data_IF_747452062182
#
_entry.id   IF_747452062182
#
_cell.length_a   1.000
_cell.length_b   1.000
_cell.length_c   1.000
_cell.angle_alpha   90.00
_cell.angle_beta   90.00
_cell.angle_gamma   90.00
#
_symmetry.space_group_name_H-M   'P 1'
#
loop_
_entity.id
_entity.type
_entity.pdbx_description
1 polymer ?
#
# COMPACT_ATOMS: atom_id res chain seq x y z
N UNK A 1 59.41 -15.02 -33.23
CA UNK A 1 59.94 -14.73 -34.38
C UNK A 1 58.71 -13.95 -35.77
N UNK A 2 59.14 -12.70 -36.24
CA UNK A 2 59.06 -12.48 -37.06
C UNK A 2 57.82 -12.45 -37.86
N UNK A 3 57.25 -11.17 -37.71
CA UNK A 3 55.67 -10.98 -38.65
C UNK A 3 56.35 -10.81 -40.05
N UNK A 4 55.74 -10.63 -41.30
CA UNK A 4 55.42 -9.89 -41.76
C UNK A 4 53.78 -9.60 -42.30
N UNK A 5 53.29 -8.46 -42.83
CA UNK A 5 53.48 -7.17 -43.17
C UNK A 5 51.72 -6.16 -43.01
N UNK A 6 51.25 -5.10 -43.25
CA UNK A 6 51.58 -3.77 -43.67
C UNK A 6 50.71 -3.32 -44.64
N UNK A 7 49.86 -2.73 -44.32
CA UNK A 7 49.20 -1.56 -45.05
C UNK A 7 47.78 -0.40 -44.82
N UNK A 8 48.44 0.73 -44.93
CA UNK A 8 47.30 1.21 -44.37
C UNK A 8 47.51 2.95 -45.16
N UNK A 9 46.14 3.42 -44.57
CA UNK A 9 45.64 4.98 -44.57
C UNK A 9 44.83 5.50 -46.34
N UNK A 10 44.17 6.58 -46.12
CA UNK A 10 42.90 6.62 -46.93
C UNK A 10 42.67 7.51 -48.44
N UNK A 11 41.64 8.48 -47.84
CA UNK A 11 40.17 8.59 -48.82
C UNK A 11 40.18 9.16 -50.02
N UNK A 12 38.98 9.39 -50.62
CA UNK A 12 38.60 10.31 -51.36
C UNK A 12 36.91 10.12 -51.56
N UNK A 13 36.72 11.02 -52.19
CA UNK A 13 34.88 11.43 -51.81
C UNK A 13 34.10 12.19 -53.34
N UNK A 14 32.93 12.39 -53.62
CA UNK A 14 32.19 12.82 -54.91
C UNK A 14 31.22 11.74 -55.30
N UNK A 15 29.95 12.11 -55.94
CA UNK A 15 29.01 13.43 -55.67
C UNK A 15 27.93 12.94 -56.59
N UNK A 16 27.13 13.86 -56.25
CA UNK A 16 25.33 13.70 -56.87
C UNK A 16 24.44 12.65 -56.73
N UNK A 17 22.98 12.21 -56.51
CA UNK A 17 22.37 14.11 -56.52
C UNK A 17 20.86 13.54 -56.26
N UNK A 18 19.97 14.19 -56.02
CA UNK A 18 18.43 14.53 -55.57
C UNK A 18 17.23 14.31 -56.79
N UNK A 19 16.40 13.19 -56.50
CA UNK A 19 15.20 12.87 -57.54
C UNK A 19 13.84 13.06 -56.64
N UNK A 20 13.15 13.72 -56.75
CA UNK A 20 11.70 13.57 -55.65
C UNK A 20 10.77 12.53 -56.93
N UNK A 21 9.98 11.65 -56.32
CA UNK A 21 8.74 10.97 -57.13
C UNK A 21 7.85 11.17 -56.02
N UNK A 22 6.87 12.40 -56.80
CA UNK A 22 5.38 12.42 -56.29
C UNK A 22 4.31 11.62 -56.06
N UNK A 23 3.80 10.58 -54.96
CA UNK A 23 2.87 9.35 -54.86
C UNK A 23 1.48 10.81 -54.35
N UNK A 24 0.41 10.62 -54.90
CA UNK A 24 -0.54 11.27 -54.66
C UNK A 24 -1.58 10.64 -54.08
N UNK A 25 -2.05 11.23 -53.14
CA UNK A 25 -2.89 10.71 -52.00
C UNK A 25 -4.24 11.47 -51.70
N UNK A 26 -6.03 11.13 -52.22
CA UNK A 26 -6.58 12.22 -52.49
C UNK A 26 -7.34 12.09 -51.16
N UNK A 27 -7.88 13.53 -50.79
CA UNK A 27 -8.74 13.69 -49.39
C UNK A 27 -10.35 13.71 -49.90
N UNK A 28 -11.19 12.82 -49.29
CA UNK A 28 -13.01 13.56 -49.37
C UNK A 28 -12.60 14.81 -48.71
N UNK A 29 -13.84 15.60 -48.89
CA UNK A 29 -13.90 16.61 -48.03
C UNK A 29 -15.64 16.21 -47.99
N UNK A 30 -16.04 17.05 -47.00
CA UNK A 30 -17.44 17.35 -46.71
C UNK A 30 -17.47 17.94 -45.06
N UNK A 31 -18.54 18.48 -44.86
CA UNK A 31 -18.69 20.19 -44.33
C UNK A 31 -18.43 20.74 -42.72
N UNK A 32 -18.15 22.31 -43.49
CA UNK A 32 -18.66 22.66 -41.55
C UNK A 32 -20.54 23.12 -41.60
N UNK A 33 -20.74 22.71 -40.35
CA UNK A 33 -21.28 23.97 -39.86
C UNK A 33 -21.68 23.34 -38.23
N UNK A 34 -21.20 24.62 -37.27
CA UNK A 34 -22.19 24.36 -35.93
C UNK A 34 -22.46 22.76 -35.33
N UNK A 35 -22.21 22.90 -34.04
CA UNK A 35 -22.72 23.73 -32.93
C UNK A 35 -21.52 23.70 -32.07
N UNK A 36 -20.77 24.81 -31.55
CA UNK A 36 -19.63 24.22 -30.50
C UNK A 36 -20.40 24.83 -28.94
N UNK A 37 -21.12 23.86 -28.71
CA UNK A 37 -21.34 23.57 -27.17
C UNK A 37 -20.46 24.19 -25.93
N UNK A 38 -20.17 25.39 -26.07
CA UNK A 38 -19.25 25.53 -24.84
C UNK A 38 -18.94 24.75 -23.29
N UNK A 39 -18.03 24.06 -23.16
CA UNK A 39 -18.13 23.83 -21.46
C UNK A 39 -17.75 24.86 -20.78
N UNK A 40 -18.15 24.72 -19.61
CA UNK A 40 -18.19 26.14 -18.74
C UNK A 40 -16.52 26.10 -18.06
N UNK A 41 -16.26 27.20 -18.18
CA UNK A 41 -14.98 27.48 -17.85
C UNK A 41 -14.58 27.19 -16.10
N UNK A 42 -13.61 26.69 -16.06
CA UNK A 42 -13.07 25.72 -15.08
C UNK A 42 -13.20 26.76 -13.65
N UNK A 43 -14.02 26.51 -12.93
CA UNK A 43 -13.45 27.74 -11.58
C UNK A 43 -12.28 27.85 -11.16
N UNK A 44 -11.76 28.70 -11.33
CA UNK A 44 -10.93 28.89 -10.52
C UNK A 44 -10.84 29.45 -9.32
N UNK A 45 -11.19 28.68 -8.27
CA UNK A 45 -11.64 28.97 -6.38
C UNK A 45 -11.96 28.03 -6.09
N UNK A 46 -11.19 26.92 -5.48
CA UNK A 46 -10.88 26.02 -4.28
C UNK A 46 -8.83 25.76 -4.06
N UNK A 47 -8.40 26.89 -4.50
CA UNK A 47 -7.41 26.66 -3.10
C UNK A 47 -7.54 27.16 -1.74
N UNK A 48 -6.69 26.50 -1.06
CA UNK A 48 -6.65 26.90 0.57
C UNK A 48 -8.01 25.65 1.13
N UNK A 49 -7.54 24.57 1.52
CA UNK A 49 -8.18 24.00 3.29
C UNK A 49 -7.13 23.19 4.06
N UNK A 50 -6.08 23.13 3.64
CA UNK A 50 -4.62 22.24 3.86
C UNK A 50 -3.77 23.48 4.27
N UNK A 51 -3.87 25.01 4.43
CA UNK A 51 -3.00 25.82 4.25
C UNK A 51 -3.21 26.60 6.35
N UNK A 52 -4.17 26.36 6.71
CA UNK A 52 -4.43 26.87 8.04
C UNK A 52 -4.24 26.19 9.01
N UNK A 53 -4.26 24.53 9.01
CA UNK A 53 -3.77 23.90 9.80
C UNK A 53 -2.59 24.14 10.33
N UNK A 54 -1.69 24.70 11.68
CA UNK A 54 0.11 24.41 11.18
C UNK A 54 -0.18 23.05 12.29
N UNK A 55 0.52 22.17 11.52
CA UNK A 55 0.82 21.34 11.52
C UNK A 55 2.19 21.06 11.32
N UNK A 56 2.83 20.24 11.97
CA UNK A 56 4.02 19.73 12.08
C UNK A 56 4.56 19.09 10.52
N UNK A 57 5.57 19.60 9.97
CA UNK A 57 5.76 19.20 8.82
C UNK A 57 7.50 18.12 8.76
N UNK A 58 6.88 16.95 8.12
CA UNK A 58 7.90 15.81 7.46
C UNK A 58 8.74 16.28 6.99
N UNK A 59 10.50 15.90 7.23
CA UNK A 59 11.20 16.54 6.09
C UNK A 59 12.27 15.10 6.25
N UNK A 60 12.73 15.03 4.84
CA UNK A 60 13.25 13.71 4.68
C UNK A 60 13.91 14.46 3.36
N UNK A 61 15.39 14.32 3.42
CA UNK A 61 16.26 14.47 2.14
C UNK A 61 15.65 16.20 1.47
N UNK A 62 16.11 16.93 2.54
CA UNK A 62 15.84 18.31 2.05
C UNK A 62 14.11 18.66 1.10
N UNK A 63 13.47 17.60 1.43
CA UNK A 63 12.14 17.62 1.13
C UNK A 63 11.39 18.49 2.47
N UNK A 64 9.92 19.12 1.97
CA UNK A 64 9.36 19.69 3.07
C UNK A 64 7.83 18.99 2.93
N UNK A 65 7.11 17.91 3.75
CA UNK A 65 5.88 17.39 3.65
C UNK A 65 4.70 17.32 4.56
N UNK A 66 3.59 16.92 3.97
CA UNK A 66 2.79 16.84 4.75
C UNK A 66 3.04 15.07 5.99
N UNK A 67 2.84 15.55 7.38
CA UNK A 67 3.04 14.24 8.13
C UNK A 67 2.31 12.98 8.15
N UNK A 68 1.85 12.91 7.18
CA UNK A 68 1.19 11.34 6.23
C UNK A 68 2.26 10.94 5.56
N UNK A 69 2.02 9.17 5.83
CA UNK A 69 2.48 8.34 4.91
C UNK A 69 1.63 7.80 4.37
N UNK A 70 0.92 7.07 3.09
CA UNK A 70 0.91 5.87 2.74
C UNK A 70 1.50 4.97 2.63
N UNK A 71 1.39 3.55 3.46
CA UNK A 71 2.33 2.64 3.46
C UNK A 71 2.44 1.38 2.22
N UNK A 72 3.24 1.05 1.87
CA UNK A 72 3.27 0.14 0.69
C UNK A 72 2.34 -1.46 0.76
N UNK A 73 1.45 -1.51 0.05
CA UNK A 73 0.62 -2.73 0.18
C UNK A 73 0.80 -3.84 -1.04
N UNK A 74 1.69 -5.23 -0.83
CA UNK A 74 2.07 -6.16 -1.98
C UNK A 74 1.23 -6.10 -3.34
N UNK A 75 0.97 -6.86 -4.24
CA UNK A 75 0.67 -7.56 -5.36
C UNK A 75 0.03 -6.22 -5.84
N UNK A 76 0.31 -5.33 -6.27
CA UNK A 76 0.17 -4.21 -7.11
C UNK A 76 -1.30 -3.32 -5.76
N UNK A 77 -1.46 -3.71 -4.87
CA UNK A 77 -2.65 -2.68 -4.00
C UNK A 77 -2.48 -1.48 -4.01
N UNK A 78 -1.16 -0.73 -3.88
CA UNK A 78 -0.43 0.21 -3.77
C UNK A 78 0.07 0.35 -4.92
N UNK A 79 0.18 0.91 -6.16
CA UNK A 79 0.66 1.15 -7.44
C UNK A 79 0.61 2.69 -7.33
N UNK A 80 1.04 2.76 -9.02
CA UNK A 80 1.19 4.09 -9.44
C UNK A 80 0.34 5.31 -9.39
N UNK A 81 -0.93 4.73 -9.34
CA UNK A 81 -2.18 5.88 -9.00
C UNK A 81 -2.86 5.89 -7.44
N UNK A 82 -2.54 5.16 -6.65
CA UNK A 82 -2.63 5.49 -5.45
C UNK A 82 -1.06 6.50 -4.85
N UNK A 83 -0.14 6.20 -5.14
CA UNK A 83 0.71 6.61 -4.46
C UNK A 83 1.22 8.19 -4.95
N UNK A 84 1.25 7.98 -6.43
CA UNK A 84 1.05 9.32 -7.47
C UNK A 84 -0.11 10.68 -6.95
N UNK A 85 -0.87 9.97 -6.55
CA UNK A 85 -2.31 10.95 -5.81
C UNK A 85 -1.60 11.35 -4.46
N UNK A 86 -1.42 10.52 -3.92
CA UNK A 86 -0.71 10.84 -2.25
C UNK A 86 0.38 11.81 -2.34
N UNK A 87 1.57 11.38 -3.16
CA UNK A 87 2.58 12.48 -3.52
C UNK A 87 2.20 13.62 -3.95
N UNK A 88 1.00 13.59 -5.07
CA UNK A 88 1.00 14.75 -5.74
C UNK A 88 0.18 16.07 -4.32
N UNK A 89 -0.51 15.15 -3.85
CA UNK A 89 -1.24 16.54 -2.68
C UNK A 89 -0.12 16.81 -1.56
N UNK A 90 1.34 16.10 -1.61
CA UNK A 90 2.43 16.62 -0.93
C UNK A 90 2.79 15.64 0.20
N UNK A 91 1.95 14.69 0.22
CA UNK A 91 2.40 13.32 0.84
C UNK A 91 3.65 12.10 0.42
N UNK A 92 3.95 11.32 1.68
CA UNK A 92 4.41 10.84 1.47
C UNK A 92 3.56 9.66 0.76
N UNK A 93 3.67 9.09 -1.03
CA UNK A 93 3.33 8.02 -1.46
C UNK A 93 4.11 6.69 -1.95
N UNK A 94 3.88 5.58 -1.31
CA UNK A 94 4.50 4.25 -1.90
C UNK A 94 3.75 3.34 -2.57
N UNK A 95 4.61 2.81 -3.18
CA UNK A 95 4.56 2.04 -4.37
C UNK A 95 5.34 0.30 -3.69
N UNK A 96 4.20 -0.30 -3.61
CA UNK A 96 4.78 -2.05 -3.33
C UNK A 96 5.01 -3.16 -4.65
N UNK A 97 6.57 -3.00 -4.47
CA UNK A 97 7.67 -3.67 -5.56
C UNK A 97 7.03 -4.64 -6.53
N UNK A 98 6.12 -5.96 -5.42
CA UNK A 98 5.89 -7.32 -5.65
C UNK A 98 5.05 -7.88 -6.66
N UNK A 99 5.55 -8.18 -7.74
CA UNK A 99 4.94 -9.04 -8.94
C UNK A 99 3.93 -7.87 -9.34
N UNK A 100 4.32 -6.67 -9.58
CA UNK A 100 3.47 -5.50 -10.35
C UNK A 100 3.29 -5.76 -11.62
N UNK A 101 3.76 -6.47 -12.26
CA UNK A 101 3.16 -7.10 -13.90
C UNK A 101 2.08 -7.33 -13.91
N UNK A 102 1.29 -7.83 -12.45
CA UNK A 102 0.01 -7.91 -12.78
C UNK A 102 -1.00 -6.68 -12.93
N UNK A 103 -0.70 -5.70 -13.16
CA UNK A 103 -0.99 -4.51 -13.66
C UNK A 103 -0.72 -3.73 -15.16
N UNK A 104 -0.39 -4.71 -15.83
CA UNK A 104 0.40 -4.82 -17.07
C UNK A 104 -0.16 -5.74 -17.70
N UNK A 105 -0.98 -5.78 -18.84
CA UNK A 105 -1.38 -7.38 -19.32
C UNK A 105 -0.54 -7.75 -20.15
N UNK A 106 0.36 -6.61 -20.76
CA UNK A 106 1.49 -6.86 -22.09
C UNK A 106 2.51 -7.97 -21.36
N UNK A 107 3.11 -7.53 -20.22
CA UNK A 107 4.19 -8.23 -18.92
C UNK A 107 3.51 -9.51 -19.20
N UNK A 108 2.17 -9.59 -18.60
CA UNK A 108 1.31 -10.89 -18.15
C UNK A 108 0.86 -11.85 -18.94
N UNK A 109 1.12 -11.38 -20.88
CA UNK A 109 0.78 -12.43 -21.74
C UNK A 109 1.99 -12.90 -21.85
N UNK A 110 2.93 -12.19 -21.72
CA UNK A 110 4.79 -13.04 -22.46
C UNK A 110 4.91 -13.81 -20.96
N UNK A 111 4.58 -13.79 -19.45
CA UNK A 111 5.17 -14.81 -19.02
C UNK A 111 3.89 -15.86 -18.92
N UNK A 112 2.67 -15.59 -19.06
CA UNK A 112 1.27 -16.32 -19.15
C UNK A 112 1.45 -18.34 -18.85
N UNK A 113 2.45 -18.17 -20.07
CA UNK A 113 2.88 -20.32 -19.92
C UNK A 113 4.30 -20.06 -19.47
N UNK A 114 4.85 -18.91 -18.97
CA UNK A 114 6.46 -19.06 -18.75
C UNK A 114 6.41 -19.84 -17.13
N UNK A 115 7.48 -20.58 -16.99
CA UNK A 115 7.47 -20.97 -15.48
C UNK A 115 9.28 -20.05 -15.16
N UNK A 116 9.83 -19.85 -16.01
CA UNK A 116 10.92 -19.16 -15.99
C UNK A 116 11.46 -17.85 -15.22
N UNK A 117 11.44 -18.44 -14.20
CA UNK A 117 12.38 -17.16 -12.95
C UNK A 117 12.70 -16.25 -13.83
N UNK A 118 14.01 -16.19 -14.55
CA UNK A 118 14.84 -15.00 -15.09
C UNK A 118 13.47 -14.02 -15.54
N UNK A 119 12.64 -14.68 -17.04
CA UNK A 119 12.07 -13.70 -17.38
C UNK A 119 11.04 -13.60 -16.79
N UNK A 120 10.43 -13.95 -15.73
CA UNK A 120 9.56 -13.69 -14.86
C UNK A 120 9.89 -12.17 -14.17
N UNK A 121 11.00 -12.70 -13.14
CA UNK A 121 11.81 -11.12 -12.51
C UNK A 121 11.99 -10.22 -13.47
N UNK A 122 12.46 -10.05 -14.50
CA UNK A 122 12.87 -9.16 -15.50
C UNK A 122 11.62 -8.27 -15.97
N UNK A 123 9.93 -8.91 -16.25
CA UNK A 123 8.97 -8.17 -16.82
C UNK A 123 8.53 -7.54 -14.85
N UNK A 124 9.02 -7.93 -14.10
CA UNK A 124 8.64 -7.43 -12.95
C UNK A 124 9.09 -6.34 -12.65
N UNK A 125 10.77 -5.94 -13.32
CA UNK A 125 11.39 -4.88 -12.99
C UNK A 125 10.79 -3.75 -13.84
N UNK A 126 10.85 -4.34 -15.25
CA UNK A 126 9.83 -3.48 -15.94
C UNK A 126 8.52 -2.85 -15.47
N UNK A 127 7.72 -3.44 -14.70
CA UNK A 127 6.53 -3.60 -14.37
C UNK A 127 6.85 -2.33 -13.07
N UNK A 128 7.93 -2.48 -12.33
CA UNK A 128 8.45 -1.46 -11.26
C UNK A 128 8.80 -0.15 -11.33
N UNK A 129 9.91 -0.05 -13.01
CA UNK A 129 9.98 0.74 -14.19
C UNK A 129 8.89 1.85 -14.40
N UNK A 130 7.82 1.12 -14.98
CA UNK A 130 6.52 1.73 -15.44
C UNK A 130 6.05 2.38 -14.23
N UNK A 131 5.72 1.91 -13.23
CA UNK A 131 4.51 2.15 -11.71
C UNK A 131 5.36 3.51 -11.33
N UNK A 132 7.16 3.28 -11.35
CA UNK A 132 7.49 4.39 -10.51
C UNK A 132 7.36 6.06 -11.16
N UNK A 133 7.70 5.54 -12.65
CA UNK A 133 7.70 6.41 -13.70
C UNK A 133 6.61 7.09 -13.46
N UNK A 134 5.14 6.45 -13.44
CA UNK A 134 3.32 6.61 -14.03
C UNK A 134 3.39 7.55 -12.08
N UNK A 135 4.08 7.24 -11.36
CA UNK A 135 3.52 7.85 -9.79
C UNK A 135 4.62 9.12 -9.74
N UNK A 136 5.39 9.31 -10.42
CA UNK A 136 6.50 10.61 -10.54
C UNK A 136 6.15 11.60 -11.03
N UNK A 137 5.27 11.34 -12.28
CA UNK A 137 4.68 12.12 -13.18
C UNK A 137 2.92 12.79 -12.28
N UNK A 138 2.57 11.44 -11.57
CA UNK A 138 0.56 11.94 -11.55
C UNK A 138 1.61 12.51 -9.88
N UNK A 139 2.89 12.63 -9.30
CA UNK A 139 3.20 13.56 -8.20
C UNK A 139 3.56 14.79 -8.43
N UNK A 140 4.16 15.11 -10.00
CA UNK A 140 4.30 16.38 -10.62
C UNK A 140 5.34 17.33 -9.54
N UNK A 141 6.52 16.64 -8.90
CA UNK A 141 7.35 16.93 -7.72
C UNK A 141 6.98 17.76 -6.46
N UNK A 142 5.46 17.47 -6.22
CA UNK A 142 4.90 18.18 -4.86
C UNK A 142 5.03 17.19 -3.58
N UNK A 143 5.46 16.35 -3.48
CA UNK A 143 5.46 15.02 -2.73
C UNK A 143 6.72 14.07 -2.52
N UNK A 144 6.69 12.80 -2.20
CA UNK A 144 7.39 12.29 -2.09
C UNK A 144 6.72 10.75 -2.55
N UNK A 145 7.51 10.41 -3.80
CA UNK A 145 6.84 8.81 -4.00
C UNK A 145 8.30 7.99 -4.16
N UNK A 146 7.75 7.22 -2.83
CA UNK A 146 8.98 5.96 -2.38
C UNK A 146 8.23 4.46 -3.08
N UNK A 147 9.30 3.67 -2.94
CA UNK A 147 9.58 1.92 -3.18
C UNK A 147 9.38 1.33 -1.83
N UNK A 148 8.55 0.55 -1.43
CA UNK A 148 8.49 -0.44 -0.67
C UNK A 148 8.79 -1.49 -1.38
N UNK A 149 9.85 -2.44 -0.33
CA UNK A 149 10.85 -3.38 -1.05
C UNK A 149 10.81 -4.68 -0.01
N UNK A 150 10.11 -5.45 0.34
CA UNK A 150 10.14 -6.36 1.56
C UNK A 150 11.17 -7.29 1.89
N UNK A 151 12.19 -7.38 2.60
CA UNK A 151 13.51 -7.92 3.16
C UNK A 151 13.49 -9.48 2.48
N UNK A 152 12.34 -10.15 2.67
CA UNK A 152 11.76 -11.57 2.43
C UNK A 152 11.87 -12.20 1.10
N UNK A 153 11.48 -11.02 0.22
CA UNK A 153 12.02 -11.21 -1.56
C UNK A 153 12.96 -11.93 -1.65
N UNK A 154 12.55 -12.96 -3.22
CA UNK A 154 13.84 -13.55 -3.23
C UNK A 154 14.86 -12.49 -4.57
N UNK A 155 14.39 -11.44 -4.76
CA UNK A 155 14.84 -10.56 -6.35
C UNK A 155 14.99 -8.82 -5.47
N UNK A 156 15.11 -9.01 -3.61
CA UNK A 156 15.42 -8.14 -3.46
C UNK A 156 16.15 -6.88 -3.33
N UNK A 157 17.90 -7.55 -3.66
CA UNK A 157 18.66 -6.75 -4.57
C UNK A 157 18.46 -5.92 -5.50
N UNK A 158 17.73 -6.94 -6.82
CA UNK A 158 17.38 -6.28 -7.78
C UNK A 158 15.77 -5.05 -7.82
N UNK A 159 15.23 -5.37 -6.92
CA UNK A 159 14.34 -4.25 -6.73
C UNK A 159 14.06 -3.34 -5.81
N UNK A 160 15.37 -3.47 -4.85
CA UNK A 160 15.98 -1.98 -4.98
C UNK A 160 16.89 -1.03 -5.53
N UNK A 161 17.66 -2.07 -6.43
CA UNK A 161 18.51 -0.88 -7.56
C UNK A 161 17.79 -0.59 -8.19
N UNK A 162 16.43 -1.31 -9.00
CA UNK A 162 15.48 -0.63 -9.95
C UNK A 162 14.41 0.31 -10.01
N UNK A 163 14.31 0.42 -7.90
CA UNK A 163 13.49 1.41 -7.57
C UNK A 163 14.49 3.13 -7.85
N UNK A 164 15.22 2.71 -7.20
CA UNK A 164 16.68 3.88 -7.39
C UNK A 164 16.56 4.12 -8.67
N UNK A 165 17.25 3.58 -9.85
CA UNK A 165 17.10 3.85 -11.49
C UNK A 165 15.94 4.01 -11.80
N UNK A 166 14.54 3.80 -11.16
CA UNK A 166 13.33 4.51 -11.82
C UNK A 166 12.81 5.99 -11.43
N UNK A 167 14.10 6.55 -10.05
CA UNK A 167 14.17 7.92 -9.74
C UNK A 167 13.41 7.75 -8.49
N UNK A 168 12.61 6.68 -7.78
CA UNK A 168 12.43 6.94 -6.81
C UNK A 168 13.11 7.54 -5.40
N UNK A 169 12.37 8.19 -4.77
CA UNK A 169 12.59 9.26 -3.92
C UNK A 169 13.36 8.59 -2.46
N UNK A 170 12.38 7.41 -2.46
CA UNK A 170 12.86 6.62 -1.13
C UNK A 170 13.10 5.41 -1.38
N UNK A 171 13.69 4.42 -0.79
CA UNK A 171 13.09 2.84 -0.48
C UNK A 171 13.09 2.92 1.02
N UNK A 172 11.80 2.04 1.07
CA UNK A 172 11.16 1.45 2.43
C UNK A 172 11.33 0.06 2.62
N UNK A 173 12.06 -0.45 3.78
CA UNK A 173 11.91 -1.85 3.60
C UNK A 173 11.55 -2.31 4.97
N UNK A 174 11.06 -3.21 4.89
CA UNK A 174 10.15 -4.00 6.22
C UNK A 174 10.47 -5.80 5.47
N UNK A 175 9.60 -6.20 6.98
CA UNK A 175 9.35 -8.09 6.21
C UNK A 175 11.30 -8.61 6.96
N UNK A 176 11.67 -7.71 7.84
CA UNK A 176 13.09 -8.05 7.79
C UNK A 176 14.53 -7.00 7.97
N UNK A 177 14.96 -7.82 8.56
CA UNK A 177 16.28 -6.43 8.71
C UNK A 177 17.01 -5.57 7.67
N UNK A 178 16.98 -4.30 7.56
CA UNK A 178 17.71 -3.96 5.71
C UNK A 178 19.27 -4.19 6.31
N UNK A 179 20.18 -4.87 6.72
CA UNK A 179 21.45 -4.67 7.02
C UNK A 179 22.44 -4.63 5.66
N UNK A 180 21.73 -4.30 4.53
CA UNK A 180 22.56 -4.84 3.82
C UNK A 180 21.57 -3.42 2.48
N UNK A 181 21.61 -2.28 2.57
CA UNK A 181 20.26 -1.48 2.19
C UNK A 181 22.03 -0.34 1.69
N UNK A 182 22.48 0.15 2.72
CA UNK A 182 23.28 1.06 2.22
C UNK A 182 24.35 0.58 1.37
N UNK A 183 24.62 -0.88 0.92
CA UNK A 183 25.54 -1.12 -0.12
C UNK A 183 24.67 -1.53 -0.91
N UNK A 184 23.69 -1.64 -1.04
CA UNK A 184 22.46 -1.73 -2.11
C UNK A 184 22.45 -0.77 -2.85
N UNK A 185 22.12 0.66 -1.99
CA UNK A 185 22.20 1.91 -2.64
C UNK A 185 23.37 2.61 -2.46
N UNK A 186 24.72 2.22 -2.79
CA UNK A 186 25.82 3.13 -2.68
C UNK A 186 25.73 4.26 -3.77
N UNK A 187 25.39 4.27 -4.92
CA UNK A 187 25.68 4.48 -6.18
C UNK A 187 24.09 5.74 -6.40
N UNK A 188 23.14 6.15 -5.48
CA UNK A 188 22.07 6.73 -4.69
C UNK A 188 22.06 6.94 -4.08
N UNK A 189 22.96 8.30 -3.84
CA UNK A 189 23.04 8.70 -2.17
C UNK A 189 21.75 9.72 -1.62
N UNK A 190 21.37 10.28 -2.64
CA UNK A 190 20.18 11.38 -2.77
C UNK A 190 18.91 10.59 -2.57
N UNK A 191 18.85 8.99 -2.51
CA UNK A 191 17.55 8.18 -2.36
C UNK A 191 17.89 8.11 -0.74
N UNK A 192 15.93 8.27 -0.35
CA UNK A 192 16.09 8.47 1.22
C UNK A 192 15.78 6.76 1.76
N UNK A 193 16.87 6.14 2.53
CA UNK A 193 16.64 5.19 3.16
C UNK A 193 15.68 4.69 4.24
N UNK A 194 14.79 4.05 4.34
CA UNK A 194 13.81 4.02 5.51
C UNK A 194 13.20 2.55 5.99
N UNK A 195 13.87 2.08 6.86
CA UNK A 195 13.94 0.75 7.86
C UNK A 195 12.12 0.95 8.52
N UNK A 196 11.13 -0.09 8.19
CA UNK A 196 10.28 -0.23 9.08
C UNK A 196 10.60 -1.70 9.95
N UNK A 197 10.51 -0.55 11.45
CA UNK A 197 10.81 -1.87 12.40
C UNK A 197 9.73 -1.48 13.52
N UNK A 198 9.73 -2.61 14.62
CA UNK A 198 8.77 -2.42 15.47
C UNK A 198 9.35 -2.17 17.16
N UNK A 199 10.20 -2.35 17.48
CA UNK A 199 11.18 -2.22 18.92
C UNK A 199 12.18 -1.38 18.99
N UNK A 200 12.77 -0.99 19.72
CA UNK A 200 14.08 -0.31 19.83
C UNK A 200 15.27 -0.54 19.41
N UNK A 201 15.09 -2.34 19.95
CA UNK A 201 16.24 -2.88 19.70
C UNK A 201 16.66 -3.36 18.33
N UNK A 202 15.19 -3.66 17.12
CA UNK A 202 15.69 -3.63 15.92
C UNK A 202 16.50 -2.19 15.20
N UNK A 203 15.54 -0.95 15.70
CA UNK A 203 16.42 0.41 15.40
C UNK A 203 17.89 0.21 16.06
N UNK A 204 18.35 0.20 17.29
CA UNK A 204 19.70 0.06 17.81
C UNK A 204 20.77 -0.89 16.67
N UNK A 205 19.67 -2.24 16.39
CA UNK A 205 20.53 -2.82 15.48
C UNK A 205 20.98 -2.48 13.84
N UNK A 206 19.87 -1.92 13.61
CA UNK A 206 19.83 -1.48 12.00
C UNK A 206 20.70 0.21 11.90
N UNK A 207 20.83 1.14 13.17
CA UNK A 207 21.52 2.01 13.65
C UNK A 207 22.89 1.70 13.33
N UNK A 208 23.80 0.84 14.71
CA UNK A 208 24.97 0.25 14.84
C UNK A 208 25.39 -0.40 13.43
N UNK A 209 24.80 -1.12 13.09
CA UNK A 209 24.90 -1.59 12.00
C UNK A 209 25.15 -0.95 10.17
N UNK A 210 24.42 0.37 10.09
CA UNK A 210 24.86 1.71 9.09
C UNK A 210 25.33 2.41 9.38
N UNK A 211 25.67 2.94 10.48
CA UNK A 211 26.77 3.65 10.99
C UNK A 211 28.42 3.19 10.51
N UNK A 212 28.49 1.81 10.75
CA UNK A 212 29.56 1.32 10.28
C UNK A 212 29.79 1.28 8.24
N UNK A 213 28.65 1.93 8.02
CA UNK A 213 29.32 2.10 6.31
C UNK A 213 28.53 3.49 6.53
N UNK A 214 29.06 4.54 7.17
CA UNK A 214 28.95 5.70 7.04
C UNK A 214 27.51 6.32 6.39
N UNK A 215 26.45 5.72 6.92
CA UNK A 215 25.14 5.97 6.50
C UNK A 215 24.29 5.83 7.83
N UNK A 216 23.04 6.77 7.71
CA UNK A 216 22.56 6.38 8.33
C UNK A 216 20.73 6.35 7.94
N UNK A 217 19.80 5.85 8.54
CA UNK A 217 18.65 6.77 8.16
C UNK A 217 17.85 7.49 7.69
N UNK A 218 16.96 7.78 7.02
CA UNK A 218 16.49 9.16 6.70
C UNK A 218 15.37 9.55 7.27
N UNK A 219 14.85 8.22 7.48
CA UNK A 219 13.47 7.98 8.48
C UNK A 219 13.55 6.84 9.11
N UNK A 220 12.64 6.60 10.05
CA UNK A 220 12.17 5.66 10.40
C UNK A 220 11.04 4.95 10.57
N UNK A 221 10.17 4.28 10.29
CA UNK A 221 8.74 3.72 10.50
C UNK A 221 9.06 3.05 11.60
N UNK A 222 7.80 2.85 12.60
CA UNK A 222 7.77 2.33 14.10
C UNK A 222 6.53 1.65 13.46
N UNK A 223 6.37 0.10 13.18
CA UNK A 223 5.52 -0.43 12.92
C UNK A 223 4.97 -1.13 14.47
N UNK A 224 3.67 -0.63 14.91
CA UNK A 224 3.15 -1.65 16.39
C UNK A 224 2.45 -2.74 15.05
N UNK A 225 2.99 -4.00 15.86
CA UNK A 225 2.47 -5.08 15.43
C UNK A 225 0.81 -5.75 16.03
N UNK A 226 0.51 -4.88 16.89
CA UNK A 226 -0.91 -5.60 17.78
C UNK A 226 -2.14 -4.59 16.75
N UNK A 227 -1.64 -3.74 15.83
CA UNK A 227 -2.62 -2.84 14.88
C UNK A 227 -2.53 -3.32 13.56
N UNK A 228 -0.82 -3.44 12.71
CA UNK A 228 -0.77 -2.96 11.52
C UNK A 228 -1.50 -4.54 10.94
N UNK A 229 -1.54 -3.92 9.58
CA UNK A 229 -2.23 -4.98 8.60
C UNK A 229 -0.81 -5.80 7.48
N UNK A 230 -1.20 -6.86 7.17
CA UNK A 230 -0.60 -7.61 6.67
C UNK A 230 0.74 -8.83 7.25
N UNK A 231 2.09 -8.90 6.74
CA UNK A 231 2.97 -9.43 7.51
C UNK A 231 3.15 -8.13 9.41
N UNK A 232 3.56 -8.85 9.90
CA UNK A 232 3.51 -8.35 11.54
C UNK A 232 4.94 -8.46 12.22
N UNK A 233 5.65 -7.03 12.57
CA UNK A 233 6.47 -7.12 13.00
C UNK A 233 7.25 -7.64 14.26
N UNK A 234 6.41 -9.00 14.55
CA UNK A 234 6.68 -9.76 15.92
C UNK A 234 6.90 -11.18 15.23
N UNK A 235 8.26 -12.18 16.33
CA UNK A 235 8.68 -13.66 16.16
C UNK A 235 7.28 -14.94 16.30
N UNK A 236 6.16 -14.43 17.00
CA UNK A 236 5.76 -15.45 16.97
C UNK A 236 3.98 -14.62 17.17
N UNK A 237 2.66 -15.39 17.31
CA UNK A 237 1.13 -14.75 17.41
C UNK A 237 1.25 -14.32 18.97
N UNK A 238 1.86 -14.89 19.75
CA UNK A 238 1.57 -14.66 20.78
C UNK A 238 1.81 -13.28 21.73
N UNK A 239 3.31 -13.10 20.98
CA UNK A 239 4.13 -11.69 21.16
C UNK A 239 3.81 -10.82 20.23
N UNK A 240 2.29 -10.84 19.75
CA UNK A 240 1.94 -9.76 18.66
C UNK A 240 1.32 -8.05 19.96
N UNK A 241 1.19 -8.43 21.31
CA UNK A 241 0.73 -7.24 22.08
C UNK A 241 1.81 -7.09 23.38
N UNK A 242 2.87 -7.65 22.49
CA UNK A 242 4.27 -7.12 23.98
C UNK A 242 4.10 -5.67 23.98
N UNK A 243 4.27 -5.55 25.07
CA UNK A 243 4.61 -3.68 25.57
C UNK A 243 5.42 -2.97 25.11
N UNK A 244 6.85 -3.90 24.78
CA UNK A 244 8.25 -2.58 24.11
C UNK A 244 7.54 -2.45 22.50
N UNK A 245 6.44 -2.98 21.88
CA UNK A 245 6.05 -2.10 20.60
C UNK A 245 4.77 -1.13 20.81
N UNK A 246 4.82 -1.01 21.94
CA UNK A 246 3.75 0.40 22.32
C UNK A 246 4.40 1.63 21.69
N UNK A 247 4.00 2.51 21.00
CA UNK A 247 4.54 4.02 20.34
C UNK A 247 5.12 4.33 21.39
N UNK A 248 4.48 4.51 22.21
CA UNK A 248 5.54 5.71 23.06
C UNK A 248 6.77 4.87 23.28
N UNK A 249 6.47 3.53 23.94
CA UNK A 249 8.39 3.19 24.80
C UNK A 249 9.05 3.12 23.62
N UNK A 250 8.86 2.52 22.29
CA UNK A 250 9.51 2.90 21.27
C UNK A 250 10.11 3.99 20.89
N UNK A 251 9.06 5.31 20.61
CA UNK A 251 9.77 6.29 20.51
C UNK A 251 10.66 7.20 21.66
N UNK A 252 10.39 6.17 23.03
CA UNK A 252 11.15 6.71 23.96
C UNK A 252 12.66 6.00 23.98
N UNK A 253 12.83 5.05 24.04
CA UNK A 253 14.06 4.27 23.36
C UNK A 253 14.79 4.57 22.58
N UNK A 254 14.03 4.91 21.25
CA UNK A 254 14.71 5.42 20.28
C UNK A 254 15.34 6.41 20.43
N UNK A 255 14.75 8.05 21.34
CA UNK A 255 15.51 9.07 21.58
C UNK A 255 16.27 8.60 22.45
N UNK A 256 16.92 7.61 23.48
CA UNK A 256 17.49 7.69 24.22
C UNK A 256 18.66 6.58 23.28
N UNK A 257 18.73 5.67 22.24
CA UNK A 257 19.33 5.30 21.25
C UNK A 257 20.15 5.85 21.08
N UNK A 258 19.27 7.46 20.09
CA UNK A 258 19.98 8.53 19.57
C UNK A 258 20.91 9.18 20.29
N UNK A 259 20.76 10.06 21.71
CA UNK A 259 21.01 10.54 22.60
C UNK A 259 22.47 9.14 23.27
N UNK A 260 22.36 8.32 23.42
CA UNK A 260 23.63 7.20 23.67
C UNK A 260 24.74 7.20 22.36
N UNK A 261 23.90 6.91 21.28
CA UNK A 261 24.87 6.94 19.88
C UNK A 261 25.57 8.58 19.20
N UNK A 262 25.31 9.63 19.77
CA UNK A 262 25.03 10.85 19.38
C UNK A 262 24.94 11.42 18.28
N UNK A 263 23.35 10.61 18.34
CA UNK A 263 22.43 10.84 16.51
C UNK A 263 21.42 12.36 16.76
N UNK A 264 21.75 12.96 18.33
CA UNK A 264 20.43 13.91 18.60
C UNK A 264 20.48 14.90 17.73
N UNK A 265 21.49 15.32 16.62
CA UNK A 265 21.81 16.17 15.51
C UNK A 265 21.36 15.93 14.70
N UNK A 266 20.83 14.33 14.02
CA UNK A 266 20.85 14.33 13.28
C UNK A 266 19.03 13.98 13.14
N UNK A 267 18.78 14.16 13.95
CA UNK A 267 17.01 15.02 13.99
C UNK A 267 16.21 13.72 13.15
N UNK A 268 16.85 12.31 13.16
CA UNK A 268 16.27 11.36 12.33
C UNK A 268 14.62 10.87 12.41
N UNK A 269 13.91 11.56 11.27
CA UNK A 269 12.34 11.30 11.88
C UNK A 269 11.85 9.86 12.01
N UNK A 270 11.14 9.64 13.12
CA UNK A 270 10.15 8.79 13.51
C UNK A 270 8.83 8.88 13.24
N UNK A 271 8.60 7.64 11.98
CA UNK A 271 7.16 7.63 11.67
C UNK A 271 5.88 6.39 12.07
N UNK A 272 4.86 6.68 13.03
CA UNK A 272 4.26 5.76 13.77
C UNK A 272 3.28 5.30 12.76
N UNK A 273 3.08 3.79 13.11
CA UNK A 273 2.57 3.31 11.76
C UNK A 273 1.68 1.92 13.11
N UNK A 274 0.47 1.72 12.51
CA UNK A 274 -0.30 0.60 12.80
C UNK A 274 -1.58 1.38 13.36
N UNK A 275 -2.80 0.79 13.43
CA UNK A 275 -4.32 1.78 14.30
C UNK A 275 -4.66 2.79 14.17
N UNK A 276 -3.72 3.62 13.66
CA UNK A 276 -4.21 5.00 13.20
C UNK A 276 -5.43 5.29 11.97
N UNK A 277 -6.01 6.12 12.63
CA UNK A 277 -7.86 6.07 11.92
C UNK A 277 -8.62 7.35 12.63
N UNK A 278 -7.77 8.19 12.76
CA UNK A 278 -8.95 9.51 13.39
C UNK A 278 -7.99 10.26 13.24
N UNK A 279 -8.13 11.66 13.60
CA UNK A 279 -7.52 12.72 13.80
C UNK A 279 -6.38 12.94 14.95
N UNK A 280 -7.46 12.79 16.06
CA UNK A 280 -7.15 12.76 17.20
C UNK A 280 -5.88 12.22 17.63
N UNK A 281 -5.68 11.07 17.02
CA UNK A 281 -4.82 9.99 17.17
C UNK A 281 -3.45 10.54 16.51
N UNK A 282 -3.68 11.46 14.99
CA UNK A 282 -2.32 12.19 14.61
C UNK A 282 -2.04 12.88 15.26
N UNK A 283 -2.67 13.95 15.75
CA UNK A 283 -1.97 15.12 16.81
C UNK A 283 -1.13 14.60 17.92
N UNK A 284 -2.02 13.36 18.62
CA UNK A 284 -1.29 12.91 20.01
C UNK A 284 0.11 11.96 19.72
N UNK A 285 0.13 11.40 18.48
CA UNK A 285 1.18 10.33 17.83
C UNK A 285 2.39 12.08 17.48
N UNK A 286 1.97 12.88 16.79
CA UNK A 286 3.02 14.08 16.85
C UNK A 286 3.13 14.38 17.87
N UNK A 287 2.52 15.10 19.00
CA UNK A 287 2.58 15.78 20.20
C UNK A 287 3.53 14.95 21.40
N UNK A 288 3.52 13.22 21.34
CA UNK A 288 4.55 12.58 21.86
C UNK A 288 5.79 12.42 21.09
N UNK A 289 5.89 13.02 20.15
CA UNK A 289 7.76 13.43 18.93
C UNK A 289 7.06 12.43 17.63
N UNK A 290 6.56 12.11 17.42
CA UNK A 290 6.43 11.48 16.18
C UNK A 290 7.09 12.92 14.89
N UNK A 291 7.04 12.39 14.20
CA UNK A 291 7.62 13.13 12.41
C UNK A 291 6.37 13.13 11.70
N UNK A 292 5.90 12.03 11.59
CA UNK A 292 4.86 11.59 10.53
C UNK A 292 4.38 10.63 11.00
N UNK A 293 2.88 10.27 10.80
CA UNK A 293 2.40 8.83 10.76
C UNK A 293 1.95 8.53 9.33
N UNK A 294 2.18 6.85 9.68
CA UNK A 294 1.94 6.09 8.73
C UNK A 294 0.71 4.88 8.69
N UNK A 295 -0.39 5.03 7.28
CA UNK A 295 -1.37 4.16 7.36
C UNK A 295 -1.78 3.00 6.69
N UNK A 296 -1.98 2.22 6.17
CA UNK A 296 -2.24 0.95 5.00
C UNK A 296 -3.72 0.70 4.73
N UNK A 297 -4.46 0.28 5.41
CA UNK A 297 -5.46 0.19 5.25
C UNK A 297 -7.08 1.28 4.65
N UNK A 298 -6.31 2.17 5.39
CA UNK A 298 -7.01 3.81 4.91
C UNK A 298 -6.83 4.08 4.00
N UNK A 299 -5.43 3.97 3.19
CA UNK A 299 -5.74 4.16 1.96
C UNK A 299 -5.63 3.02 0.78
N UNK A 300 -5.86 1.85 1.25
CA UNK A 300 -6.15 1.02 0.24
C UNK A 300 -7.50 0.78 0.60
N UNK A 301 -8.48 1.56 0.74
CA UNK A 301 -9.99 2.07 0.36
C UNK A 301 -10.68 3.30 0.21
N UNK A 302 -9.42 3.67 -0.55
CA UNK A 302 -9.97 5.55 -1.08
C UNK A 302 -9.92 4.72 -2.57
N UNK A 303 -10.87 5.60 -2.98
CA UNK A 303 -11.34 5.52 -4.80
C UNK A 303 -10.17 5.88 -5.74
N UNK A 304 -8.86 6.43 -5.37
CA UNK A 304 -7.22 6.20 -5.77
C UNK A 304 -6.94 5.14 -5.71
N UNK A 305 -7.27 4.21 -4.83
CA UNK A 305 -6.64 3.08 -4.17
C UNK A 305 -6.34 2.11 -5.72
N UNK A 306 -5.32 1.02 -5.73
CA UNK A 306 -5.14 0.34 -7.18
C UNK A 306 -6.19 -0.86 -7.62
N UNK A 307 -6.53 -1.25 -6.14
CA UNK A 307 -6.91 -2.95 -5.76
C UNK A 307 -8.72 -2.56 -6.63
N UNK A 308 -9.40 -3.94 -7.36
CA UNK A 308 -10.73 -3.86 -7.46
C UNK A 308 -11.38 -3.30 -6.62
N UNK A 309 -12.83 -2.53 -6.78
CA UNK A 309 -13.82 -2.09 -6.16
C UNK A 309 -14.16 -3.17 -5.01
N UNK A 310 -14.26 -4.47 -5.00
CA UNK A 310 -14.75 -5.51 -3.82
C UNK A 310 -13.57 -5.79 -2.85
N UNK A 311 -12.34 -5.09 -3.31
CA UNK A 311 -11.39 -5.92 -2.36
C UNK A 311 -11.23 -4.33 -1.53
N UNK A 312 -11.44 -3.30 -1.71
CA UNK A 312 -12.60 -1.90 -0.54
C UNK A 312 -13.34 -2.12 0.50
N UNK A 313 -14.14 -2.66 -0.56
CA UNK A 313 -15.56 -2.94 0.06
C UNK A 313 -15.13 -4.12 0.78
N UNK A 314 -14.63 -5.45 0.73
CA UNK A 314 -14.36 -6.44 2.15
C UNK A 314 -13.34 -5.76 3.01
N UNK A 315 -12.35 -5.13 3.01
CA UNK A 315 -11.08 -4.24 4.00
C UNK A 315 -12.42 -3.06 4.77
N UNK A 316 -13.49 -2.48 3.80
CA UNK A 316 -14.31 -1.64 4.22
C UNK A 316 -15.40 -2.13 5.74
N UNK A 317 -16.22 -2.99 4.95
CA UNK A 317 -16.96 -3.61 5.77
C UNK A 317 -16.48 -4.91 6.60
N UNK A 318 -15.67 -5.02 6.61
CA UNK A 318 -15.02 -6.11 7.95
C UNK A 318 -15.39 -5.71 9.16
N UNK A 319 -15.80 -6.66 10.23
CA UNK A 319 -16.33 -6.20 11.50
C UNK A 319 -15.13 -6.75 12.56
N UNK A 320 -14.54 -6.31 13.50
CA UNK A 320 -13.74 -6.82 14.30
C UNK A 320 -13.18 -7.87 14.29
N UNK A 321 -14.81 -8.36 14.64
CA UNK A 321 -14.28 -10.26 14.76
C UNK A 321 -14.29 -10.87 13.51
N UNK A 322 -13.98 -10.45 12.11
CA UNK A 322 -13.98 -10.94 10.80
C UNK A 322 -12.20 -10.71 10.69
N UNK A 323 -11.50 -10.30 11.89
CA UNK A 323 -10.20 -9.95 11.68
C UNK A 323 -9.31 -10.61 12.72
N UNK A 324 -8.64 -11.95 11.64
CA UNK A 324 -7.27 -13.13 12.30
C UNK A 324 -6.56 -12.83 11.95
N UNK A 325 -5.83 -13.14 12.80
CA UNK A 325 -4.36 -13.64 12.92
C UNK A 325 -3.76 -14.49 12.82
N UNK A 326 -2.86 -14.86 11.76
CA UNK A 326 -2.23 -16.45 11.73
C UNK A 326 -0.66 -15.97 11.27
N UNK A 327 -0.10 -17.58 11.11
CA UNK A 327 1.30 -17.58 10.58
C UNK A 327 1.12 -17.57 9.10
N UNK A 328 1.73 -16.76 8.29
CA UNK A 328 1.79 -16.46 6.81
C UNK A 328 2.73 -17.55 6.07
N UNK A 329 2.82 -18.20 5.17
CA UNK A 329 3.92 -18.99 4.53
C UNK A 329 5.15 -18.06 4.25
N UNK A 330 5.47 -17.08 4.39
CA UNK A 330 6.93 -16.32 5.05
C UNK A 330 7.36 -16.36 6.33
N UNK A 331 6.91 -17.06 7.05
CA UNK A 331 7.08 -17.70 8.50
C UNK A 331 7.32 -16.37 9.23
N UNK A 332 6.01 -15.67 9.07
CA UNK A 332 5.98 -14.18 9.49
C UNK A 332 4.15 -14.14 10.73
N UNK A 333 4.27 -13.78 11.45
CA UNK A 333 2.72 -13.59 11.80
C UNK A 333 2.13 -12.37 10.65
N UNK A 334 0.71 -13.11 10.80
CA UNK A 334 -0.01 -11.87 9.53
C UNK A 334 -1.35 -11.94 9.83
N UNK A 335 -1.73 -10.70 10.10
CA UNK A 335 -3.58 -9.99 10.01
C UNK A 335 -4.55 -9.68 8.75
N UNK A 336 -5.31 -10.42 8.91
CA UNK A 336 -6.28 -10.71 7.34
C UNK A 336 -7.60 -10.53 8.02
N UNK A 337 -8.75 -9.44 6.76
CA UNK A 337 -10.08 -10.21 7.10
C UNK A 337 -10.12 -11.98 6.75
N UNK A 338 -11.37 -12.70 7.63
CA UNK A 338 -11.43 -13.58 7.85
C UNK A 338 -12.46 -14.42 6.56
N UNK A 339 -12.55 -14.42 5.19
CA UNK A 339 -13.04 -14.82 4.10
C UNK A 339 -13.39 -16.05 3.54
N UNK A 340 -14.31 -16.24 3.10
CA UNK A 340 -14.55 -17.95 2.98
C UNK A 340 -13.47 -18.50 2.60
N UNK A 341 -12.40 -17.81 1.77
CA UNK A 341 -11.02 -18.61 2.09
C UNK A 341 -10.42 -18.84 2.90
N UNK A 342 -10.28 -17.87 3.66
CA UNK A 342 -9.04 -18.01 4.76
C UNK A 342 -9.69 -18.76 6.26
N UNK A 343 -11.06 -18.60 6.24
CA UNK A 343 -11.96 -19.36 6.81
C UNK A 343 -11.75 -20.82 6.53
N UNK A 344 -11.58 -21.37 5.97
CA UNK A 344 -11.26 -23.11 5.34
C UNK A 344 -10.04 -23.46 5.00
N UNK A 345 -9.02 -22.26 4.76
CA UNK A 345 -7.78 -22.39 5.11
C UNK A 345 -7.12 -22.94 6.58
N UNK A 346 -7.95 -21.69 7.51
CA UNK A 346 -7.36 -22.51 8.88
C UNK A 346 -7.73 -23.82 9.57
N UNK A 347 -9.33 -23.39 9.47
CA UNK A 347 -9.82 -24.49 9.39
C UNK A 347 -9.01 -26.28 9.30
N UNK A 348 -8.27 -26.04 8.33
CA UNK A 348 -7.46 -27.26 7.84
C UNK A 348 -6.12 -26.85 8.08
N UNK A 349 -5.56 -26.09 8.56
CA UNK A 349 -4.03 -25.78 8.32
C UNK A 349 -3.19 -25.93 9.33
N UNK A 350 -3.56 -26.88 10.60
CA UNK A 350 -2.61 -27.83 11.35
C UNK A 350 -2.36 -29.11 9.85
N UNK A 351 -3.70 -29.68 9.26
CA UNK A 351 -3.41 -30.94 8.56
C UNK A 351 -2.87 -30.74 7.33
N UNK A 352 -2.61 -29.72 6.72
CA UNK A 352 -1.98 -28.90 5.89
C UNK A 352 -0.34 -28.33 6.12
N UNK A 353 -0.14 -28.41 7.50
CA UNK A 353 1.21 -28.32 8.26
C UNK A 353 1.91 -29.65 8.54
N UNK A 354 1.04 -30.41 8.99
CA UNK A 354 1.61 -31.86 9.13
C UNK A 354 1.51 -32.41 7.72
N UNK A 355 1.37 -32.49 6.46
CA UNK A 355 1.23 -32.97 5.42
C UNK A 355 2.29 -31.49 4.47
N UNK A 356 3.15 -31.03 4.91
CA UNK A 356 3.97 -29.97 4.75
C UNK A 356 5.47 -31.07 3.75
N UNK A 357 5.52 -30.85 2.62
CA UNK A 357 6.26 -31.42 1.90
C UNK A 357 7.36 -30.40 0.45
N UNK A 358 8.79 -30.21 0.78
CA UNK A 358 9.01 -29.49 -0.55
C UNK A 358 8.19 -30.08 -1.82
N UNK A 359 8.58 -29.10 -2.83
CA UNK A 359 7.67 -28.47 -3.96
C UNK A 359 7.87 -27.65 -4.88
N UNK A 360 7.19 -27.54 -6.16
CA UNK A 360 8.14 -26.90 -7.10
C UNK A 360 6.99 -25.39 -6.95
N UNK A 361 7.72 -24.31 -7.51
CA UNK A 361 6.95 -22.69 -6.75
C UNK A 361 5.57 -22.62 -7.50
N UNK A 362 4.49 -22.41 -6.81
CA UNK A 362 3.26 -22.71 -7.92
C UNK A 362 3.38 -21.41 -8.78
N UNK A 363 3.80 -20.22 -8.71
CA UNK A 363 4.03 -19.14 -9.57
C UNK A 363 5.39 -19.63 -10.03
N UNK A 364 5.73 -20.37 -9.60
CA UNK A 364 7.64 -20.17 -10.79
C UNK A 364 8.54 -19.31 -10.72
N UNK A 365 8.57 -18.30 -10.23
CA UNK A 365 9.22 -17.39 -9.77
C UNK A 365 9.92 -17.04 -8.47
N UNK A 366 9.34 -18.15 -7.35
CA UNK A 366 10.40 -18.53 -6.39
C UNK A 366 10.51 -17.09 -5.31
N UNK A 367 9.00 -16.28 -5.58
CA UNK A 367 8.86 -14.78 -5.13
C UNK A 367 9.35 -14.66 -3.59
N UNK A 368 9.60 -15.73 -3.03
CA UNK A 368 10.11 -15.08 -0.83
C UNK A 368 11.43 -16.42 -0.93
N UNK A 369 12.66 -15.66 -0.33
CA UNK A 369 13.46 -16.52 0.19
C UNK A 369 13.11 -17.56 0.61
N UNK A 370 12.40 -17.86 1.78
CA UNK A 370 11.64 -19.09 2.80
C UNK A 370 10.26 -18.68 2.33
N UNK A 371 10.17 -19.92 2.08
CA UNK A 371 8.59 -20.41 1.69
C UNK A 371 7.88 -21.34 2.24
N UNK A 372 6.82 -21.38 2.94
CA UNK A 372 6.40 -22.73 3.93
C UNK A 372 5.70 -23.57 3.24
N UNK A 373 5.36 -23.31 1.92
CA UNK A 373 4.62 -24.22 0.97
C UNK A 373 5.44 -24.90 0.08
N UNK A 374 6.68 -24.04 -0.51
CA UNK A 374 7.66 -24.75 -1.62
C UNK A 374 8.84 -25.25 -0.68
N UNK A 375 9.15 -24.93 0.21
CA UNK A 375 9.98 -25.70 1.09
C UNK A 375 9.60 -26.37 1.72
N UNK A 376 8.15 -26.68 2.24
CA UNK A 376 7.78 -27.85 3.05
C UNK A 376 7.76 -27.63 4.42
N UNK A 377 8.00 -26.18 4.69
CA UNK A 377 8.34 -26.23 6.22
C UNK A 377 6.71 -26.29 7.40
N UNK A 378 6.79 -26.75 7.83
CA UNK A 378 5.48 -27.38 8.38
C UNK A 378 5.00 -26.45 9.41
N UNK A 379 5.65 -25.62 10.11
CA UNK A 379 5.64 -24.37 11.19
C UNK A 379 5.43 -23.13 10.46
N UNK A 380 5.46 -22.96 9.14
CA UNK A 380 4.84 -21.84 8.00
C UNK A 380 3.21 -22.05 7.40
N UNK A 381 2.30 -21.32 7.25
CA UNK A 381 1.43 -21.60 6.67
C UNK A 381 2.02 -21.64 5.32
N UNK A 382 0.75 -22.71 4.65
CA UNK A 382 0.61 -23.91 3.44
C UNK A 382 -0.12 -23.42 1.99
N UNK A 383 0.30 -22.69 2.03
CA UNK A 383 -0.69 -21.88 0.50
C UNK A 383 0.49 -20.66 -0.14
N UNK A 384 0.20 -20.59 -1.51
CA UNK A 384 0.90 -19.75 -2.21
C UNK A 384 0.39 -18.12 -2.06
N UNK A 385 1.33 -17.35 -0.90
CA UNK A 385 0.56 -15.92 -0.82
C UNK A 385 0.06 -15.23 -1.81
N UNK A 386 1.05 -15.41 -2.71
CA UNK A 386 1.37 -14.42 -4.62
C UNK A 386 -0.37 -14.53 -5.05
N UNK A 387 -0.55 -15.86 -4.78
CA UNK A 387 -1.96 -15.60 -6.06
C UNK A 387 -2.91 -15.57 -5.25
N UNK A 388 -3.13 -15.63 -3.70
CA UNK A 388 -3.59 -15.13 -2.83
C UNK A 388 -4.09 -13.73 -2.67
N UNK A 389 -3.26 -12.96 -3.05
CA UNK A 389 -3.21 -11.55 -2.75
C UNK A 389 -3.43 -11.24 -4.35
N UNK A 390 -2.61 -11.50 -5.42
CA UNK A 390 -3.58 -11.74 -6.63
C UNK A 390 -5.13 -11.42 -7.11
N UNK A 391 -6.28 -12.70 -5.97
CA UNK A 391 -7.34 -13.09 -6.15
C UNK A 391 -7.61 -11.94 -5.52
N UNK A 392 -7.33 -11.27 -4.42
CA UNK A 392 -7.95 -9.95 -3.96
C UNK A 392 -7.91 -8.86 -4.80
N UNK A 393 -6.65 -8.39 -5.20
CA UNK A 393 -6.32 -7.30 -5.80
C UNK A 393 -7.37 -6.88 -7.25
N UNK A 394 -8.08 -8.67 -7.63
CA UNK A 394 -8.82 -8.48 -8.70
C UNK A 394 -10.25 -8.86 -8.60
N UNK A 395 -10.12 -8.70 -6.85
CA UNK A 395 -11.42 -8.50 -6.03
C UNK A 395 -12.41 -9.73 -5.79
N UNK A 396 -11.61 -11.36 -6.06
CA UNK A 396 -12.12 -12.19 -5.92
C UNK A 396 -12.33 -12.61 -4.27
N UNK A 397 -13.73 -12.26 -3.89
CA UNK A 397 -13.81 -12.32 -2.12
C UNK A 397 -13.63 -14.41 -1.96
N UNK A 398 -13.96 -14.79 -3.12
CA UNK A 398 -14.13 -16.78 -2.44
C UNK A 398 -12.64 -17.14 -2.68
N UNK A 399 -11.80 -16.65 -2.95
CA UNK A 399 -10.30 -17.35 -3.39
C UNK A 399 -9.00 -15.99 -2.56
N UNK A 400 -9.57 -14.87 -2.53
CA UNK A 400 -9.08 -13.78 -2.30
C UNK A 400 -7.84 -14.15 -0.61
N UNK A 401 -7.27 -13.76 -0.37
CA UNK A 401 -6.48 -12.92 1.37
C UNK A 401 -6.71 -11.40 1.02
N UNK A 402 -6.86 -11.10 2.19
CA UNK A 402 -7.35 -9.74 2.17
C UNK A 402 -6.86 -9.22 3.72
N UNK A 403 -5.80 -8.63 3.42
CA UNK A 403 -4.74 -7.82 4.56
C UNK A 403 -5.57 -6.63 5.11
N UNK A 404 -5.81 -6.40 6.16
CA UNK A 404 -6.33 -5.51 6.73
C UNK A 404 -5.57 -5.16 8.43
N UNK A 405 -5.72 -3.95 8.95
CA UNK A 405 -5.33 -3.92 10.43
C UNK A 405 -6.29 -4.36 11.31
N UNK A 406 -6.63 -4.07 12.56
CA UNK A 406 -7.25 -4.18 13.54
C UNK A 406 -8.06 -3.23 13.74
N UNK A 407 -7.68 -2.36 13.80
CA UNK A 407 -8.96 -0.93 14.11
C UNK A 407 -9.82 -0.54 12.95
N UNK A 408 -10.83 0.46 13.21
CA UNK A 408 -11.96 0.43 12.22
C UNK A 408 -11.32 1.76 11.15
N UNK A 409 -11.57 2.11 10.71
CA UNK A 409 -10.85 3.00 8.99
C UNK A 409 -11.94 4.40 9.42
N UNK A 410 -11.64 5.59 8.89
CA UNK A 410 -11.38 7.14 8.86
C UNK A 410 -13.09 7.50 8.95
N UNK A 411 -13.81 6.66 7.99
CA UNK A 411 -14.95 7.14 7.17
C UNK A 411 -15.93 5.48 7.41
N UNK A 412 -15.70 4.64 8.47
CA UNK A 412 -16.37 3.64 8.50
C UNK A 412 -16.55 2.73 7.75
N UNK A 413 -17.53 2.26 6.43
CA UNK A 413 -17.68 1.74 5.15
C UNK A 413 -17.38 2.61 4.22
N UNK A 414 -17.39 3.68 4.27
CA UNK A 414 -17.33 4.82 3.10
C UNK A 414 -15.56 4.89 2.11
N UNK A 415 -15.74 4.64 1.00
CA UNK A 415 -14.99 4.51 0.34
C UNK A 415 -15.04 6.32 -0.38
N UNK A 416 -13.53 6.77 -0.06
CA UNK A 416 -13.33 8.23 0.07
C UNK A 416 -12.44 8.63 -0.71
N UNK A 417 -12.34 9.51 -1.72
CA UNK A 417 -10.67 10.21 -2.47
C UNK A 417 -9.85 10.05 -1.14
N UNK A 418 -8.71 10.22 -1.68
CA UNK A 418 -7.23 10.22 -0.53
C UNK A 418 -7.57 12.19 -0.25
N UNK A 419 -7.86 12.82 -1.15
CA UNK A 419 -7.80 14.20 -0.52
C UNK A 419 -8.51 14.26 1.01
N UNK A 420 -9.67 13.90 0.70
CA UNK A 420 -11.02 13.95 2.12
C UNK A 420 -10.04 13.35 2.97
N UNK A 421 -9.63 12.27 2.99
CA UNK A 421 -8.61 11.50 3.83
C UNK A 421 -7.71 12.27 4.37
N UNK A 422 -6.68 12.30 3.90
CA UNK A 422 -5.95 14.06 4.05
C UNK A 422 -6.75 15.02 4.81
N UNK A 423 -7.75 15.60 4.08
CA UNK A 423 -8.22 16.94 4.86
C UNK A 423 -9.02 16.55 6.32
N UNK A 424 -9.21 15.12 6.61
CA UNK A 424 -10.09 14.72 8.00
C UNK A 424 -9.01 14.46 8.52
N UNK A 425 -7.88 13.75 8.54
CA UNK A 425 -6.73 13.41 9.47
C UNK A 425 -5.62 14.65 9.53
N UNK A 426 -5.81 15.48 9.00
CA UNK A 426 -4.73 16.98 9.18
C UNK A 426 -5.89 18.02 9.94
N UNK A 427 -6.63 17.94 9.66
CA UNK A 427 -8.08 19.00 9.86
C UNK A 427 -9.21 18.67 11.07
N UNK A 428 -9.32 17.56 11.49
CA UNK A 428 -10.56 16.87 12.35
C UNK A 428 -11.77 16.91 11.49
N UNK A 429 -12.27 18.40 10.66
CA UNK A 429 -13.55 18.06 10.46
C UNK A 429 -13.72 17.46 8.73
N UNK A 430 -14.50 16.52 9.09
CA UNK A 430 -15.12 16.47 7.51
C UNK A 430 -16.26 17.11 7.07
N UNK A 431 -16.21 17.89 6.22
CA UNK A 431 -17.38 18.63 5.85
C UNK A 431 -18.18 17.50 5.22
N UNK A 432 -19.02 17.18 6.08
CA UNK A 432 -20.58 16.51 5.52
C UNK A 432 -21.18 17.44 4.45
N UNK A 433 -20.70 17.11 3.30
CA UNK A 433 -21.51 18.14 1.97
C UNK A 433 -22.69 17.19 1.90
N UNK A 434 -23.78 17.53 2.79
CA UNK A 434 -25.29 16.71 2.84
C UNK A 434 -25.69 17.01 0.70
N UNK A 435 -25.80 15.91 0.20
CA UNK A 435 -25.70 15.62 -1.02
C UNK A 435 -27.14 14.80 -1.05
N UNK A 436 -28.24 15.02 0.47
CA UNK A 436 -29.58 14.04 -0.13
C UNK A 436 -30.49 15.90 -0.20
N UNK A 437 -30.81 16.28 -0.75
CA UNK A 437 -32.02 17.25 -0.92
C UNK A 437 -32.91 16.31 -1.66
N UNK A 438 -33.43 15.52 -0.67
CA UNK A 438 -34.72 15.16 -1.06
C UNK A 438 -35.72 16.35 -1.60
N UNK A 439 -36.19 15.76 -3.24
CA UNK A 439 -36.90 17.26 -3.74
C UNK A 439 -38.66 16.37 -3.44
N UNK A 440 -38.72 17.63 -2.04
CA UNK A 440 -40.27 17.92 -1.88
C UNK A 440 -40.50 19.25 -1.81
N UNK A 441 -41.53 19.83 -2.93
CA UNK A 441 -42.17 21.04 -2.73
C UNK A 441 -43.76 20.72 -2.63
N UNK A 442 -44.00 22.05 -2.04
CA UNK A 442 -45.34 22.00 -1.80
C UNK A 442 -46.51 21.40 -0.96
N UNK A 443 -47.06 22.08 0.23
CA UNK A 443 -48.42 21.88 1.03
C UNK A 443 -48.32 23.11 1.87
N UNK A 444 -49.07 23.92 2.34
CA UNK A 444 -49.01 24.66 3.01
C UNK A 444 -49.63 24.23 4.61
N UNK A 445 -49.48 25.42 5.28
CA UNK A 445 -49.95 24.92 7.31
C UNK A 445 -50.77 25.42 7.58
N UNK A 446 -51.09 25.29 8.78
CA UNK A 446 -51.62 25.65 9.76
C UNK A 446 -51.32 25.30 11.40
N UNK A 447 -51.80 26.30 12.19
CA UNK A 447 -51.64 26.85 13.75
C UNK A 447 -51.30 25.08 14.54
N UNK A 448 -50.51 25.04 15.40
CA UNK A 448 -50.48 24.85 17.04
C UNK A 448 -52.06 24.87 17.01
N UNK A 449 -51.83 24.17 18.56
CA UNK A 449 -52.01 23.64 20.41
C UNK A 449 -51.85 21.99 20.79
N UNK A 450 -51.92 21.99 21.77
CA UNK A 450 -51.66 20.33 22.40
C UNK A 450 -52.85 19.83 23.11
N UNK A 451 -52.52 18.56 23.55
CA UNK A 451 -53.24 17.99 24.98
C UNK A 451 -54.24 16.94 24.67
N UNK A 452 -54.07 15.75 25.16
CA UNK A 452 -55.14 14.90 24.63
C UNK A 452 -54.61 13.26 24.97
N UNK A 453 -53.98 12.55 26.25
CA UNK A 453 -53.81 10.96 26.11
C UNK A 453 -55.75 11.05 27.08
N UNK A 454 -56.11 9.80 26.77
CA UNK A 454 -55.81 8.69 27.83
C UNK A 454 -56.39 7.27 26.68
N UNK A 455 -55.49 6.27 26.95
CA UNK A 455 -56.04 4.83 27.44
C UNK A 455 -56.84 4.18 26.19
N UNK A 456 -56.39 2.92 25.62
CA UNK A 456 -56.98 1.46 25.18
C UNK A 456 -55.90 0.19 25.09
N UNK A 457 -56.46 -0.68 25.69
CA UNK A 457 -55.30 -1.85 25.65
C UNK A 457 -55.42 -2.79 24.48
N UNK A 458 -54.79 -3.90 24.36
CA UNK A 458 -54.90 -4.41 22.91
C UNK A 458 -55.94 -6.04 23.05
N UNK A 459 -55.77 -6.36 21.90
CA UNK A 459 -56.61 -7.81 21.50
C UNK A 459 -55.82 -8.70 20.62
N UNK A 460 -55.77 -9.61 21.30
CA UNK A 460 -55.66 -10.98 21.02
C UNK A 460 -56.17 -11.82 21.94
N UNK A 461 -57.74 -12.71 21.48
CA UNK A 461 -56.75 -14.63 21.68
C UNK A 461 -57.36 -14.93 20.11
N UNK A 462 -57.02 -16.64 20.06
CA UNK A 462 -56.93 -17.74 20.73
C UNK A 462 -56.08 -19.02 19.47
N UNK A 463 -55.45 -19.63 20.76
CA UNK A 463 -55.58 -21.02 20.77
C UNK A 463 -55.86 -21.82 20.13
N UNK A 464 -55.98 -23.33 19.62
CA UNK A 464 -56.55 -24.12 19.52
C UNK A 464 -55.46 -25.55 19.26
N UNK A 465 -55.30 -26.73 20.40
CA UNK A 465 -53.89 -27.33 20.17
C UNK A 465 -54.53 -28.69 19.86
N UNK A 466 -54.04 -29.60 18.93
CA UNK A 466 -53.73 -30.78 18.88
C UNK A 466 -52.40 -31.69 18.63
N UNK A 467 -52.15 -32.41 19.45
CA UNK A 467 -51.50 -34.04 19.16
C UNK A 467 -50.22 -33.92 18.59
N UNK A 468 -49.09 -34.44 18.65
CA UNK A 468 -48.51 -35.92 18.90
C UNK A 468 -48.72 -36.83 17.59
N UNK A 469 -47.60 -37.41 17.11
CA UNK A 469 -46.99 -38.93 17.17
C UNK A 469 -45.44 -38.68 16.91
N UNK A 470 -45.19 -40.22 16.93
CA UNK A 470 -43.90 -40.41 17.18
C UNK A 470 -43.04 -41.48 15.82
N UNK A 471 -42.55 -41.51 15.43
CA UNK A 471 -41.24 -41.95 14.52
C UNK A 471 -40.12 -41.53 13.99
N UNK A 472 -39.21 -41.91 14.80
CA UNK A 472 -38.12 -43.37 14.61
C UNK A 472 -38.19 -43.74 13.03
N UNK A 473 -37.09 -44.14 12.39
CA UNK A 473 -36.44 -44.77 11.76
C UNK A 473 -35.41 -44.14 10.94
#
# INVERSE_FOLDING_TARGET
MVQPGLGAMPPRAMCHGVFLTKIKVCHPRLPHTAILGALPPSSRGSTVLVQNVVCKRLRIKGRTLLPIVQGGMGVGVSAHRLAGTVASLGAVGTISSVDLRRHHPDLMEQSRRSRDRQLIDSLNLEALRREVVAALQLASGNGLVAVNVMRAVSSYASYVTQACESGAGAVVVGAGLPLDLPELTADFPNVALIPILSDARGIGLVLKKWMRRNRLPDAIVIENPRYAAGHLGAPTLDGLDHPNYASQQVLEGARELFKTLGLEAENIPLIVAGGIHRHEQVRHLLDLGASAVQLGTAFAVTEEGDAHPNFKKVLAEAKPEDIVTFMSVAGLPARAVRTPWLASYLEKEQKLQRAAKPRRCTVGFDCLQQCGLRDGIGKHGQFCIDMRLAHALSGNIERGLFFRGSETLPFGHAIRPVRELLDYLLGGATQARAGDRGCHLFGAGTTVHPNGCPTGTPLRPSLSSVRKDQSAQ
#
